data_IF_231056575325
#
_entry.id   IF_231056575325
#
_cell.length_a   1.000
_cell.length_b   1.000
_cell.length_c   1.000
_cell.angle_alpha   90.00
_cell.angle_beta   90.00
_cell.angle_gamma   90.00
#
_symmetry.space_group_name_H-M   'P 1'
#
loop_
_entity.id
_entity.type
_entity.pdbx_description
1 polymer ?
#
# COMPACT_ATOMS: atom_id res chain seq x y z
N UNK A 1 -7.09 1.22 1.29
CA UNK A 1 -6.98 -0.22 1.45
C UNK A 1 -6.41 -0.36 3.03
N UNK A 2 -7.30 -1.37 3.51
CA UNK A 2 -7.03 -1.77 5.03
C UNK A 2 -6.40 -2.82 5.41
N UNK A 3 -5.17 -2.99 5.87
CA UNK A 3 -4.99 -4.75 6.21
C UNK A 3 -5.85 -4.85 7.71
N UNK A 4 -5.88 -3.90 8.22
CA UNK A 4 -6.66 -4.49 9.78
C UNK A 4 -8.42 -4.43 9.90
N UNK A 5 -8.80 -5.60 10.17
CA UNK A 5 -9.87 -5.89 10.87
C UNK A 5 -10.70 -5.10 11.38
N UNK A 6 -10.07 -4.16 11.89
CA UNK A 6 -10.91 -2.74 12.47
C UNK A 6 -10.86 -1.69 12.04
N UNK A 7 -12.19 -1.00 12.05
CA UNK A 7 -12.57 0.42 11.38
C UNK A 7 -11.80 1.56 12.30
N UNK A 8 -10.92 1.49 12.11
CA UNK A 8 -10.37 2.54 13.27
C UNK A 8 -9.91 4.12 12.31
N UNK A 9 -9.76 3.69 11.24
CA UNK A 9 -9.60 5.45 10.31
C UNK A 9 -10.72 5.51 10.46
N UNK A 10 -12.09 5.10 9.99
CA UNK A 10 -13.61 5.25 9.80
C UNK A 10 -14.01 6.02 11.40
N UNK A 11 -13.32 5.45 12.63
CA UNK A 11 -14.16 5.91 13.61
C UNK A 11 -13.27 7.02 14.04
N UNK A 12 -11.68 7.55 13.93
CA UNK A 12 -11.00 8.65 14.26
C UNK A 12 -11.50 9.87 13.09
N UNK A 13 -11.37 9.79 11.72
CA UNK A 13 -11.75 10.49 11.06
C UNK A 13 -13.18 10.49 10.48
N UNK A 14 -14.21 9.87 10.95
CA UNK A 14 -15.44 9.91 10.30
C UNK A 14 -15.14 9.51 8.78
N UNK A 15 -16.62 9.31 8.20
CA UNK A 15 -16.71 8.96 6.78
C UNK A 15 -17.20 10.31 6.07
N UNK A 16 -16.56 10.13 4.78
CA UNK A 16 -16.46 11.29 3.86
C UNK A 16 -16.38 10.87 2.33
N UNK A 17 -17.82 11.56 1.88
CA UNK A 17 -18.59 10.81 0.88
C UNK A 17 -17.24 10.75 -0.43
N UNK A 18 -16.10 11.13 -0.57
CA UNK A 18 -14.92 11.00 -1.31
C UNK A 18 -14.08 9.63 -1.07
N UNK A 19 -14.22 9.10 0.11
CA UNK A 19 -13.56 7.84 0.69
C UNK A 19 -13.62 6.57 0.18
N UNK A 20 -13.38 6.08 -0.37
CA UNK A 20 -13.63 4.54 -0.35
C UNK A 20 -12.86 3.93 0.58
N UNK A 21 -13.73 3.02 1.44
CA UNK A 21 -12.83 1.55 1.61
C UNK A 21 -12.94 0.39 1.54
N UNK A 22 -11.54 -0.08 1.54
CA UNK A 22 -11.67 -1.81 1.29
C UNK A 22 -10.57 -2.16 2.58
N UNK A 23 -11.42 -3.41 3.21
CA UNK A 23 -10.91 -4.00 3.90
C UNK A 23 -10.35 -5.55 3.72
N UNK A 24 -9.26 -5.73 3.16
CA UNK A 24 -8.24 -6.71 2.11
C UNK A 24 -8.78 -8.42 3.28
N UNK A 25 -8.78 -7.87 4.49
CA UNK A 25 -8.96 -9.00 5.36
C UNK A 25 -10.31 -9.59 5.90
N UNK A 26 -11.33 -8.87 5.63
CA UNK A 26 -12.61 -8.45 6.26
C UNK A 26 -12.44 -7.04 7.10
N UNK A 27 -13.70 -7.23 7.69
CA UNK A 27 -13.97 -6.48 8.99
C UNK A 27 -15.12 -7.18 9.93
N UNK A 28 -14.21 -6.98 11.21
CA UNK A 28 -14.77 -7.15 12.53
C UNK A 28 -15.65 -6.91 13.04
N UNK A 29 -16.74 -7.00 12.89
CA UNK A 29 -18.22 -6.94 13.60
C UNK A 29 -18.85 -7.47 14.41
N UNK A 30 -19.22 -7.25 15.69
CA UNK A 30 -19.63 -8.09 17.31
C UNK A 30 -20.98 -8.41 16.36
N UNK A 31 -21.95 -7.88 15.62
CA UNK A 31 -22.96 -8.92 14.87
C UNK A 31 -23.04 -9.67 13.95
N UNK A 32 -21.95 -9.97 13.32
CA UNK A 32 -21.80 -11.15 12.81
C UNK A 32 -21.33 -12.48 13.78
N UNK A 33 -21.88 -13.78 13.31
CA UNK A 33 -21.36 -15.30 13.78
C UNK A 33 -20.04 -15.57 12.55
N UNK A 34 -19.90 -16.62 13.50
CA UNK A 34 -18.65 -17.47 12.51
C UNK A 34 -19.12 -17.80 10.97
N UNK A 35 -20.17 -17.52 11.03
CA UNK A 35 -20.76 -18.07 9.54
C UNK A 35 -21.06 -16.85 8.88
N UNK A 36 -20.85 -15.60 9.34
CA UNK A 36 -21.79 -14.35 9.27
C UNK A 36 -20.82 -13.61 8.42
N UNK A 37 -19.59 -13.59 9.33
CA UNK A 37 -18.03 -13.38 9.16
C UNK A 37 -17.10 -13.34 8.35
N UNK A 38 -17.10 -12.11 7.51
CA UNK A 38 -16.01 -12.28 6.05
C UNK A 38 -14.62 -12.04 6.58
N UNK A 39 -14.44 -12.36 7.51
CA UNK A 39 -13.00 -12.23 8.30
C UNK A 39 -12.26 -13.08 7.82
N UNK A 40 -11.03 -13.28 6.89
CA UNK A 40 -10.07 -13.82 6.56
C UNK A 40 -9.03 -14.17 6.87
N UNK A 41 -9.07 -15.45 7.56
CA UNK A 41 -8.41 -15.43 8.77
C UNK A 41 -7.13 -16.66 8.23
N UNK A 42 -6.86 -17.37 7.06
CA UNK A 42 -5.79 -17.85 6.16
C UNK A 42 -5.15 -17.80 6.21
N UNK A 43 -4.29 -18.72 5.49
CA UNK A 43 -2.65 -18.72 5.78
C UNK A 43 -2.38 -18.13 4.10
N UNK A 44 -1.41 -18.15 4.28
CA UNK A 44 -0.55 -17.63 2.71
C UNK A 44 0.14 -18.55 1.67
N UNK A 45 0.34 -18.51 0.63
CA UNK A 45 0.41 -19.25 -0.43
C UNK A 45 1.78 -19.55 -0.60
N UNK A 46 2.66 -20.28 -0.11
CA UNK A 46 4.07 -20.28 -0.04
C UNK A 46 4.86 -20.99 -1.58
N UNK A 47 3.80 -21.39 -2.96
CA UNK A 47 4.23 -22.19 -3.27
C UNK A 47 4.38 -21.01 -4.68
N UNK A 48 5.20 -21.20 -5.80
CA UNK A 48 4.84 -20.44 -6.91
C UNK A 48 5.31 -21.04 -8.27
N UNK A 49 4.67 -20.70 -9.12
CA UNK A 49 4.07 -20.75 -10.91
C UNK A 49 3.09 -22.47 -10.67
N UNK A 50 3.32 -23.24 -11.34
CA UNK A 50 2.39 -24.33 -11.69
C UNK A 50 2.49 -25.16 -10.35
N UNK A 51 3.07 -24.82 -9.42
CA UNK A 51 3.24 -26.28 -7.97
C UNK A 51 1.95 -25.57 -7.43
N UNK A 52 1.83 -24.12 -7.54
CA UNK A 52 0.90 -23.07 -6.59
C UNK A 52 -0.69 -23.76 -7.18
N UNK A 53 -0.36 -23.59 -8.64
CA UNK A 53 -1.87 -23.68 -9.11
C UNK A 53 -2.61 -24.91 -8.75
N UNK A 54 -1.24 -26.14 -8.96
CA UNK A 54 -1.62 -27.67 -8.85
C UNK A 54 -2.20 -27.92 -7.26
N UNK A 55 -1.57 -27.77 -6.50
CA UNK A 55 -1.79 -27.98 -5.03
C UNK A 55 -2.83 -26.71 -4.41
N UNK A 56 -3.75 -27.97 -4.52
CA UNK A 56 -5.25 -27.61 -3.99
C UNK A 56 -5.51 -27.87 -2.85
N UNK A 57 -4.42 -28.75 -1.96
CA UNK A 57 -4.41 -29.17 -0.96
C UNK A 57 -4.78 -27.83 -0.01
N UNK A 58 -5.71 -27.90 1.19
CA UNK A 58 -5.76 -26.82 2.27
C UNK A 58 -6.38 -25.48 1.30
N UNK A 59 -6.41 -25.30 0.39
CA UNK A 59 -7.30 -24.59 -0.79
C UNK A 59 -8.35 -23.84 0.38
N UNK A 60 -9.08 -23.47 1.27
CA UNK A 60 -9.96 -23.61 1.87
C UNK A 60 -9.48 -22.50 2.68
N UNK A 61 -8.23 -23.20 3.40
CA UNK A 61 -7.38 -22.60 4.30
C UNK A 61 -6.91 -21.27 3.97
N UNK A 62 -6.59 -20.90 2.66
CA UNK A 62 -5.67 -20.39 1.72
C UNK A 62 -6.17 -18.82 1.71
N UNK A 63 -5.67 -17.66 2.15
CA UNK A 63 -6.23 -16.24 2.15
C UNK A 63 -6.83 -15.95 0.85
N UNK A 64 -6.47 -16.14 -0.42
CA UNK A 64 -7.16 -16.07 -1.47
C UNK A 64 -8.50 -16.44 -1.93
N UNK A 65 -8.37 -17.72 -1.79
CA UNK A 65 -9.95 -18.65 -1.75
C UNK A 65 -11.07 -17.40 -0.48
N UNK A 66 -10.33 -17.66 0.81
CA UNK A 66 -11.59 -16.88 1.90
C UNK A 66 -12.02 -15.80 0.82
N UNK A 67 -11.18 -14.91 0.32
CA UNK A 67 -11.83 -13.31 -0.01
C UNK A 67 -12.58 -13.99 -0.93
N UNK A 68 -12.23 -14.43 -2.28
CA UNK A 68 -13.37 -15.38 -2.97
C UNK A 68 -14.47 -15.31 -2.28
N UNK A 69 -14.32 -16.30 -1.62
CA UNK A 69 -15.59 -17.25 -1.27
C UNK A 69 -16.35 -15.97 0.04
N UNK A 70 -15.64 -14.97 0.37
CA UNK A 70 -16.65 -14.08 1.26
C UNK A 70 -16.96 -12.95 0.69
N UNK A 71 -16.44 -12.77 -0.40
CA UNK A 71 -16.80 -11.42 -0.95
C UNK A 71 -15.96 -10.08 -0.38
N UNK A 72 -14.77 -10.05 -0.05
CA UNK A 72 -14.49 -9.46 0.55
C UNK A 72 -12.70 -9.13 0.02
N UNK A 73 -12.58 -7.90 0.37
CA UNK A 73 -10.67 -7.57 -0.20
C UNK A 73 -10.88 -7.39 -1.79
N UNK A 74 -11.05 -7.21 -2.63
CA UNK A 74 -11.60 -7.00 -3.77
C UNK A 74 -11.60 -5.36 -4.54
N UNK A 75 -12.08 -4.59 -4.23
CA UNK A 75 -12.45 -3.51 -4.50
C UNK A 75 -10.93 -2.45 -4.90
N UNK A 76 -9.58 -3.21 -4.21
CA UNK A 76 -8.48 -2.43 -4.49
C UNK A 76 -8.20 -2.78 -6.52
N UNK A 77 -8.73 -3.84 -7.07
CA UNK A 77 -8.59 -4.34 -8.35
C UNK A 77 -9.13 -3.17 -9.15
N UNK A 78 -10.16 -2.50 -8.79
CA UNK A 78 -10.80 -1.74 -9.69
C UNK A 78 -10.03 -0.58 -9.54
N UNK A 79 -9.53 0.14 -8.41
CA UNK A 79 -8.67 1.42 -7.99
C UNK A 79 -7.40 1.11 -9.07
N UNK A 80 -6.57 -0.45 -8.92
CA UNK A 80 -5.52 -0.57 -10.17
C UNK A 80 -5.72 -0.55 -11.53
N UNK A 81 -6.75 -0.89 -11.48
CA UNK A 81 -7.34 -0.88 -13.04
C UNK A 81 -7.36 0.80 -13.64
N UNK A 82 -8.06 1.45 -12.95
CA UNK A 82 -8.11 2.96 -12.86
C UNK A 82 -6.82 3.48 -13.05
N UNK A 83 -5.95 3.84 -12.03
CA UNK A 83 -4.45 4.02 -12.04
C UNK A 83 -3.67 3.29 -13.59
N UNK A 84 -4.03 2.26 -14.03
CA UNK A 84 -3.42 2.34 -15.09
C UNK A 84 -4.10 2.91 -16.55
N UNK A 85 -5.57 3.24 -16.12
CA UNK A 85 -5.82 3.29 -17.29
C UNK A 85 -5.50 4.93 -17.76
N UNK A 86 -5.26 5.89 -16.56
CA UNK A 86 -4.77 7.41 -16.69
C UNK A 86 -3.73 7.40 -17.85
N UNK A 87 -3.82 8.03 -18.81
CA UNK A 87 -2.72 8.52 -19.29
C UNK A 87 -1.75 9.36 -19.01
N UNK A 88 0.01 9.24 -18.44
CA UNK A 88 0.61 10.05 -18.13
C UNK A 88 0.58 11.38 -18.57
N UNK A 89 0.47 12.39 -17.68
CA UNK A 89 0.38 13.62 -18.25
C UNK A 89 1.93 14.10 -17.73
N UNK A 90 2.26 15.45 -19.10
CA UNK A 90 3.33 15.86 -18.45
C UNK A 90 3.31 17.15 -18.47
N UNK A 91 3.96 17.75 -17.37
CA UNK A 91 3.69 19.18 -16.64
C UNK A 91 5.37 19.75 -17.79
N UNK A 92 5.02 20.92 -17.70
CA UNK A 92 5.87 21.86 -18.36
C UNK A 92 6.90 22.16 -17.26
N UNK A 93 7.86 21.41 -17.27
CA UNK A 93 8.97 21.48 -16.01
C UNK A 93 9.73 23.39 -16.55
N UNK A 94 10.36 23.54 -17.59
CA UNK A 94 10.99 24.61 -17.59
C UNK A 94 10.51 24.81 -19.19
N UNK A 95 10.09 26.60 -19.31
CA UNK A 95 10.52 27.35 -20.71
C UNK A 95 11.59 27.76 -20.41
N UNK A 96 12.71 27.17 -21.75
CA UNK A 96 14.00 27.90 -22.09
C UNK A 96 14.53 28.72 -23.59
N UNK A 97 14.65 29.77 -23.14
CA UNK A 97 15.00 30.17 -24.37
C UNK A 97 16.05 30.19 -24.88
N UNK A 98 16.86 29.27 -26.02
CA UNK A 98 18.43 29.66 -26.38
C UNK A 98 17.88 29.35 -28.23
N UNK A 99 19.26 30.91 -28.45
CA UNK A 99 18.75 31.05 -29.42
C UNK A 99 17.59 31.45 -30.28
N UNK A 100 16.82 32.00 -29.10
CA UNK A 100 15.82 32.60 -29.92
C UNK A 100 14.72 31.44 -30.15
N UNK A 101 14.99 30.20 -29.75
CA UNK A 101 14.20 28.42 -29.95
C UNK A 101 13.62 28.43 -28.47
N UNK A 102 12.12 28.26 -28.73
CA UNK A 102 11.42 28.30 -26.99
C UNK A 102 11.38 26.69 -27.26
N UNK A 103 12.18 26.09 -25.94
CA UNK A 103 12.47 24.81 -25.71
C UNK A 103 11.73 24.52 -24.72
N UNK A 104 10.28 23.73 -24.48
CA UNK A 104 9.37 23.43 -23.95
C UNK A 104 10.07 21.58 -22.81
N UNK A 105 10.79 21.73 -21.62
CA UNK A 105 10.42 20.36 -21.24
C UNK A 105 9.36 19.92 -20.00
N UNK A 106 9.54 19.19 -20.50
CA UNK A 106 8.30 18.58 -20.14
C UNK A 106 8.57 17.53 -18.70
N UNK A 107 8.16 17.11 -17.67
CA UNK A 107 8.09 16.13 -16.87
C UNK A 107 6.94 15.34 -16.44
N UNK A 108 7.46 14.31 -16.55
CA UNK A 108 6.31 12.91 -16.25
C UNK A 108 6.10 13.21 -14.76
N UNK A 109 4.80 13.80 -14.43
CA UNK A 109 4.01 13.99 -13.14
C UNK A 109 3.26 11.76 -12.96
N UNK A 110 3.58 11.63 -12.19
CA UNK A 110 2.85 10.35 -11.50
C UNK A 110 1.86 10.91 -10.43
N UNK A 111 0.56 10.75 -10.90
CA UNK A 111 -0.58 11.34 -10.61
C UNK A 111 -0.90 10.51 -8.88
N UNK A 112 -0.17 9.37 -9.00
CA UNK A 112 -1.38 8.68 -7.74
C UNK A 112 -0.05 8.35 -6.67
N UNK A 113 -0.49 8.76 -5.56
CA UNK A 113 0.64 8.37 -4.68
C UNK A 113 -0.15 7.42 -3.61
N UNK A 114 0.60 6.58 -3.08
CA UNK A 114 0.21 5.54 -1.83
C UNK A 114 0.85 5.39 -0.56
N UNK A 115 -0.03 5.78 0.18
CA UNK A 115 0.98 6.05 1.07
C UNK A 115 0.87 4.80 2.43
N UNK A 116 1.81 4.31 2.82
CA UNK A 116 1.40 2.97 3.45
C UNK A 116 2.34 3.49 4.81
N UNK A 117 0.97 3.62 6.25
CA UNK A 117 0.67 3.74 7.30
C UNK A 117 0.82 2.92 8.00
N UNK A 118 1.69 2.02 9.26
CA UNK A 118 1.40 1.28 10.60
C UNK A 118 1.12 -0.07 9.42
N UNK A 119 1.71 -0.51 8.38
CA UNK A 119 1.73 -1.69 7.88
C UNK A 119 3.44 -1.87 7.88
N UNK A 120 3.49 -3.33 8.28
CA UNK A 120 4.94 -3.99 8.37
C UNK A 120 5.47 -4.54 7.07
N UNK A 121 4.76 -4.41 5.85
CA UNK A 121 5.15 -4.82 4.78
C UNK A 121 5.45 -6.22 4.87
N UNK A 122 4.35 -7.43 5.13
CA UNK A 122 4.71 -9.06 5.58
C UNK A 122 4.62 -9.46 4.14
N UNK A 123 5.35 -10.37 4.09
CA UNK A 123 5.34 -11.30 3.30
C UNK A 123 3.56 -11.86 2.73
N UNK A 124 3.32 -12.23 4.13
CA UNK A 124 1.79 -12.68 3.71
C UNK A 124 1.07 -11.98 2.96
N UNK A 125 1.37 -10.38 2.91
CA UNK A 125 0.17 -9.41 2.15
C UNK A 125 1.66 -8.96 0.93
N UNK A 126 2.02 -9.96 0.13
CA UNK A 126 2.93 -9.70 -0.90
C UNK A 126 1.97 -9.50 -1.99
N UNK A 127 1.04 -10.48 -2.51
CA UNK A 127 0.31 -10.70 -3.49
C UNK A 127 -0.68 -9.05 -3.73
N UNK A 128 -0.71 -8.30 -3.19
CA UNK A 128 -1.26 -7.23 -3.23
C UNK A 128 -0.52 -6.09 -3.30
N UNK A 129 0.58 -6.08 -2.27
CA UNK A 129 1.38 -4.88 -2.12
C UNK A 129 2.70 -5.00 -3.39
N UNK A 130 2.62 -5.98 -3.77
CA UNK A 130 3.43 -6.08 -4.96
C UNK A 130 2.91 -5.50 -6.09
N UNK A 131 1.72 -5.26 -6.88
CA UNK A 131 0.47 -4.56 -7.27
C UNK A 131 0.60 -3.32 -7.37
N UNK A 132 0.86 -2.57 -6.14
CA UNK A 132 0.91 -1.38 -6.05
C UNK A 132 2.71 -0.90 -5.89
N UNK A 133 3.33 -1.54 -5.33
CA UNK A 133 4.62 -1.36 -4.98
C UNK A 133 5.68 -1.18 -6.84
N UNK A 134 5.14 -2.00 -7.55
CA UNK A 134 5.57 -2.36 -9.09
C UNK A 134 4.87 -1.48 -10.16
N UNK A 135 3.46 -0.98 -9.53
CA UNK A 135 2.96 -0.22 -10.48
C UNK A 135 3.63 0.90 -10.84
N UNK A 136 4.20 1.32 -12.55
CA UNK A 136 4.89 2.57 -12.60
C UNK A 136 3.85 3.89 -12.69
N UNK A 137 2.64 3.90 -12.60
CA UNK A 137 1.85 5.36 -12.47
C UNK A 137 2.10 5.78 -10.43
N UNK A 138 2.50 4.97 -9.90
CA UNK A 138 2.74 5.14 -8.84
C UNK A 138 3.50 5.67 -8.17
N UNK A 139 3.65 6.47 -6.85
CA UNK A 139 4.45 7.40 -6.02
C UNK A 139 4.43 6.40 -4.88
N UNK A 140 5.35 5.82 -3.67
CA UNK A 140 4.85 5.64 -2.97
C UNK A 140 5.51 6.06 -1.77
N UNK A 141 4.79 6.45 -1.34
CA UNK A 141 5.32 6.94 0.28
C UNK A 141 5.65 5.83 1.82
N UNK A 142 6.36 5.79 2.21
CA UNK A 142 6.44 4.42 3.32
C UNK A 142 6.71 4.92 4.37
N UNK A 143 6.21 5.43 5.43
CA UNK A 143 6.43 5.75 6.35
C UNK A 143 6.97 4.36 7.85
N UNK A 144 7.97 5.08 9.01
CA UNK A 144 8.36 4.18 9.67
C UNK A 144 8.76 5.29 11.04
N UNK A 145 8.67 4.68 12.30
CA UNK A 145 8.68 5.26 13.32
C UNK A 145 10.43 5.16 13.87
N UNK A 146 11.17 4.87 13.68
CA UNK A 146 12.54 3.93 14.15
C UNK A 146 13.43 3.76 13.05
N UNK A 147 14.54 3.73 13.65
CA UNK A 147 15.24 2.96 13.08
C UNK A 147 15.42 0.83 12.59
N UNK A 148 15.28 0.84 13.58
CA UNK A 148 14.49 -1.14 13.58
C UNK A 148 13.20 -1.26 12.83
N UNK A 149 12.49 -0.10 12.79
CA UNK A 149 10.78 -0.72 11.84
C UNK A 149 11.60 -0.35 10.34
N UNK A 150 12.33 1.17 10.12
CA UNK A 150 12.97 1.16 8.77
C UNK A 150 13.45 0.29 8.22
N UNK A 151 14.47 -0.57 8.99
CA UNK A 151 15.43 -2.13 8.31
C UNK A 151 14.14 -2.75 8.28
N UNK A 152 13.40 -3.10 9.31
CA UNK A 152 12.68 -4.43 9.35
C UNK A 152 11.73 -4.19 7.56
N UNK A 153 11.07 -2.94 7.33
CA UNK A 153 10.94 -2.58 6.31
C UNK A 153 11.34 -3.06 4.69
N UNK A 154 12.59 -2.39 5.08
CA UNK A 154 13.61 -2.58 3.43
C UNK A 154 13.60 -4.03 3.47
N UNK A 155 13.84 -5.45 4.73
CA UNK A 155 13.82 -6.34 4.64
C UNK A 155 12.59 -6.82 3.91
N UNK A 156 12.00 -6.64 4.17
CA UNK A 156 10.31 -7.26 3.67
C UNK A 156 10.63 -6.22 2.37
N UNK A 157 10.49 -5.86 2.07
CA UNK A 157 10.17 -4.93 0.83
C UNK A 157 11.37 -5.72 -0.05
N UNK A 158 12.96 -6.45 0.39
CA UNK A 158 13.51 -7.54 -0.77
C UNK A 158 12.87 -8.39 -0.59
N UNK A 159 11.87 -9.24 0.11
CA UNK A 159 11.57 -10.39 -0.13
C UNK A 159 10.31 -10.40 -0.94
N UNK A 160 9.38 -8.89 -1.53
CA UNK A 160 8.63 -8.73 -2.27
C UNK A 160 8.95 -8.36 -3.45
N UNK A 161 9.94 -8.10 -3.42
CA UNK A 161 10.37 -6.76 -5.03
C UNK A 161 11.92 -7.60 -5.29
N UNK A 162 12.53 -7.86 -4.82
CA UNK A 162 13.89 -8.04 -5.20
C UNK A 162 14.68 -7.19 -4.72
N UNK A 163 16.26 -7.31 -4.38
CA UNK A 163 17.14 -6.28 -4.21
C UNK A 163 17.24 -5.14 -5.10
N UNK A 164 17.84 -5.66 -6.47
CA UNK A 164 17.66 -4.80 -7.25
C UNK A 164 16.79 -3.97 -7.81
N UNK A 165 15.31 -4.24 -7.83
CA UNK A 165 14.07 -3.25 -7.91
C UNK A 165 14.28 -2.38 -6.94
N UNK A 166 14.38 -2.99 -5.87
CA UNK A 166 13.91 -1.77 -4.66
C UNK A 166 15.41 -0.69 -4.50
N UNK A 167 16.17 -1.17 -4.86
CA UNK A 167 17.41 -0.17 -5.77
C UNK A 167 17.12 0.72 -6.27
N UNK A 168 16.82 0.28 -7.50
CA UNK A 168 15.89 0.77 -8.62
C UNK A 168 15.10 2.00 -8.23
N UNK A 169 14.47 1.56 -7.62
CA UNK A 169 12.62 2.48 -7.24
C UNK A 169 12.97 3.42 -5.76
N UNK A 170 14.31 3.03 -5.07
CA UNK A 170 14.37 3.84 -4.36
C UNK A 170 15.97 4.97 -4.76
N UNK A 171 16.66 5.05 -5.66
CA UNK A 171 17.98 5.70 -5.97
C UNK A 171 17.22 6.41 -7.60
N UNK A 172 17.84 7.24 -7.63
CA UNK A 172 18.59 8.57 -9.08
C UNK A 172 17.25 9.29 -8.65
N UNK A 173 16.75 10.40 -9.65
CA UNK A 173 16.05 11.17 -9.72
C UNK A 173 14.71 10.78 -9.71
N UNK A 174 14.23 9.90 -10.39
CA UNK A 174 12.87 9.40 -10.18
C UNK A 174 12.40 8.17 -9.55
N UNK A 175 13.28 8.30 -8.58
CA UNK A 175 12.71 7.22 -7.30
C UNK A 175 11.04 7.30 -7.55
N UNK A 176 10.09 6.24 -7.40
CA UNK A 176 9.28 5.78 -6.91
C UNK A 176 8.89 5.32 -5.95
N UNK A 177 9.57 5.17 -4.60
CA UNK A 177 9.82 4.93 -3.55
C UNK A 177 10.28 5.53 -2.71
N UNK A 178 9.54 6.24 -1.11
CA UNK A 178 10.49 7.03 -0.56
C UNK A 178 9.86 6.50 1.09
N UNK A 179 11.11 6.63 1.73
CA UNK A 179 10.95 6.29 3.75
C UNK A 179 10.36 7.86 3.86
N UNK A 180 9.55 7.68 4.75
CA UNK A 180 9.34 9.05 5.74
C UNK A 180 9.43 8.75 7.25
N UNK A 181 10.24 8.97 7.65
CA UNK A 181 9.62 9.26 9.01
C UNK A 181 9.15 10.32 9.99
N UNK A 182 8.11 9.85 10.67
CA UNK A 182 6.78 10.02 11.97
C UNK A 182 7.90 10.42 12.56
N UNK A 183 7.35 12.03 12.55
CA UNK A 183 7.77 12.68 13.77
C UNK A 183 6.49 12.29 14.80
N UNK A 184 6.87 11.60 16.03
CA UNK A 184 6.34 11.34 16.86
C UNK A 184 5.98 12.92 18.05
N UNK A 185 5.13 13.63 17.75
CA UNK A 185 5.32 14.64 18.87
C UNK A 185 4.97 13.83 20.25
N UNK A 186 5.61 13.59 20.96
CA UNK A 186 5.55 13.64 22.26
C UNK A 186 4.41 14.98 22.65
N UNK A 187 3.27 14.44 23.28
CA UNK A 187 1.94 15.31 24.13
C UNK A 187 3.67 14.95 25.65
N UNK A 188 4.09 16.12 25.81
CA UNK A 188 4.10 16.25 27.02
C UNK A 188 3.17 16.47 27.91
N UNK A 189 2.88 15.86 28.61
CA UNK A 189 1.89 16.01 30.06
C UNK A 189 1.97 17.43 30.76
N UNK A 190 1.42 18.29 29.92
CA UNK A 190 1.01 19.25 30.64
C UNK A 190 0.26 18.62 32.14
N UNK A 191 1.02 17.88 33.02
CA UNK A 191 0.67 17.71 34.48
C UNK A 191 1.44 18.82 35.43
N UNK A 192 0.89 19.87 35.59
CA UNK A 192 1.55 20.28 37.24
C UNK A 192 1.37 22.11 37.12
N UNK A 193 0.23 22.98 36.85
CA UNK A 193 0.16 23.84 37.44
C UNK A 193 -0.91 23.95 37.77
N UNK A 194 -1.27 23.52 39.05
CA UNK A 194 -2.18 24.37 40.31
C UNK A 194 -0.90 24.19 41.08
N UNK A 195 -1.06 25.50 41.81
CA UNK A 195 -0.93 26.21 42.36
C UNK A 195 -1.97 27.28 42.87
#
# INVERSE_FOLDING_TARGET
>A
LSFNYTCAYQRIYGEHPFLEFDYVHGKADLRNDIQSTNMVLGIDEYLEGDARDKDLEFIEFKKFFQRIHKETGGLYEGWLEEIQSEKKIYEISAIVKENGIVKKHHRVVKYHKVFIFGHSLDITDKDILKKFILNENVKIIIFYTDKEDYKKKIINLIKIIGQDELVKRTGGKNKTIVFQKINTCTLESDSMREK
#
